data_IF_250047913911
#
_entry.id   IF_250047913911
#
_cell.length_a   1.000
_cell.length_b   1.000
_cell.length_c   1.000
_cell.angle_alpha   90.00
_cell.angle_beta   90.00
_cell.angle_gamma   90.00
#
_symmetry.space_group_name_H-M   'P 1'
#
loop_
_entity.id
_entity.type
_entity.pdbx_description
1 polymer ?
#
# COMPACT_ATOMS: atom_id res chain seq x y z
N UNK A 1 -13.71 6.01 -20.12
CA UNK A 1 -12.75 5.70 -20.69
C UNK A 1 -11.46 5.45 -19.24
N UNK A 2 -10.67 4.11 -19.81
CA UNK A 2 -10.00 3.62 -18.77
C UNK A 2 -8.66 4.49 -18.93
N UNK A 3 -7.91 5.22 -17.76
CA UNK A 3 -6.96 5.68 -18.12
C UNK A 3 -6.13 4.88 -17.61
N UNK A 4 -5.83 3.71 -17.37
CA UNK A 4 -4.87 2.87 -16.62
C UNK A 4 -4.48 2.11 -18.43
N UNK A 5 -2.78 2.41 -18.25
CA UNK A 5 -2.18 2.05 -19.70
C UNK A 5 -1.22 1.33 -19.55
N UNK A 6 -0.66 0.24 -20.36
CA UNK A 6 0.11 -1.12 -20.22
C UNK A 6 1.37 0.14 -20.35
N UNK A 7 1.91 0.34 -19.35
CA UNK A 7 3.31 0.75 -19.95
C UNK A 7 3.85 -0.37 -20.97
N UNK A 8 4.87 0.67 -21.71
CA UNK A 8 5.16 0.09 -22.69
C UNK A 8 6.35 1.08 -23.39
N UNK A 9 7.35 1.23 -22.70
CA UNK A 9 8.69 1.24 -22.91
C UNK A 9 8.98 0.06 -23.56
N UNK A 10 9.45 0.68 -25.31
CA UNK A 10 9.63 -0.69 -26.02
C UNK A 10 11.21 -1.10 -26.11
N UNK A 11 12.18 -0.46 -24.72
CA UNK A 11 12.77 -1.18 -24.21
C UNK A 11 13.28 -1.82 -22.97
N UNK A 12 12.09 -1.90 -22.07
CA UNK A 12 11.87 -2.33 -21.26
C UNK A 12 11.90 -3.69 -20.75
N UNK A 13 11.99 -4.58 -20.01
CA UNK A 13 11.09 -5.72 -19.78
C UNK A 13 10.14 -5.64 -19.13
N UNK A 14 9.05 -6.28 -19.46
CA UNK A 14 7.20 -6.32 -19.12
C UNK A 14 7.78 -7.63 -17.75
N UNK A 15 7.25 -7.06 -16.92
CA UNK A 15 6.95 -7.92 -15.97
C UNK A 15 5.34 -8.02 -15.24
N UNK A 16 4.54 -8.94 -14.74
CA UNK A 16 3.58 -8.98 -14.18
C UNK A 16 3.14 -8.68 -13.12
N UNK A 17 2.19 -7.55 -12.52
CA UNK A 17 1.99 -7.30 -11.34
C UNK A 17 2.36 -7.98 -9.84
N UNK A 18 2.31 -9.43 -9.83
CA UNK A 18 2.50 -10.25 -8.97
C UNK A 18 4.42 -10.17 -8.62
N UNK A 19 4.92 -10.44 -9.88
CA UNK A 19 6.59 -10.35 -10.12
C UNK A 19 6.90 -9.02 -9.65
N UNK A 20 6.46 -8.20 -9.87
CA UNK A 20 6.77 -6.40 -9.26
C UNK A 20 6.86 -6.92 -8.07
N UNK A 21 5.64 -6.99 -7.27
CA UNK A 21 5.93 -7.37 -5.94
C UNK A 21 6.79 -8.32 -5.30
N UNK A 22 7.82 -9.31 -6.23
CA UNK A 22 8.60 -10.12 -5.50
C UNK A 22 10.00 -9.05 -5.81
N UNK A 23 9.81 -8.58 -7.36
CA UNK A 23 11.23 -8.23 -7.52
C UNK A 23 11.33 -7.00 -6.21
N UNK A 24 10.50 -6.00 -5.50
CA UNK A 24 10.53 -5.18 -4.62
C UNK A 24 10.72 -5.75 -3.42
N UNK A 25 10.12 -6.77 -2.98
CA UNK A 25 10.34 -7.42 -1.66
C UNK A 25 11.58 -8.32 -1.60
N UNK A 26 12.45 -9.01 -2.65
CA UNK A 26 13.73 -9.55 -2.94
C UNK A 26 14.17 -8.66 -2.96
N UNK A 27 14.27 -7.83 -3.78
CA UNK A 27 15.65 -6.81 -3.86
C UNK A 27 15.78 -5.50 -3.74
N UNK A 28 14.72 -5.05 -3.24
CA UNK A 28 14.80 -3.76 -2.41
C UNK A 28 15.09 -3.80 -1.09
N UNK A 29 15.66 -2.80 -0.16
CA UNK A 29 15.67 -2.86 0.93
C UNK A 29 15.00 -1.34 1.95
N UNK A 30 14.49 -0.30 0.96
CA UNK A 30 13.93 0.13 1.63
C UNK A 30 13.09 1.07 0.12
N UNK A 31 12.43 1.99 0.61
CA UNK A 31 11.29 2.10 -0.50
C UNK A 31 11.61 3.07 -1.71
N UNK A 32 13.21 3.97 -1.28
CA UNK A 32 13.83 4.17 -2.42
C UNK A 32 14.07 3.60 -3.34
N UNK A 33 14.90 2.56 -2.53
CA UNK A 33 15.48 1.52 -3.81
C UNK A 33 14.08 0.41 -4.45
N UNK A 34 13.05 0.53 -3.98
CA UNK A 34 11.85 0.26 -4.50
C UNK A 34 11.39 1.03 -5.69
N UNK A 35 11.44 2.01 -5.89
CA UNK A 35 11.04 3.22 -6.63
C UNK A 35 11.99 2.87 -8.23
N UNK A 36 13.10 2.60 -7.29
CA UNK A 36 14.48 3.12 -8.42
C UNK A 36 14.49 1.56 -9.15
N UNK A 37 13.76 0.77 -8.54
CA UNK A 37 13.83 -0.91 -8.96
C UNK A 37 12.49 -0.74 -10.05
N UNK A 38 11.15 -0.59 -9.91
CA UNK A 38 10.08 -0.49 -10.74
C UNK A 38 10.32 0.12 -11.84
N UNK A 39 11.13 1.59 -11.38
CA UNK A 39 11.03 2.44 -12.69
C UNK A 39 12.04 1.57 -13.90
N UNK A 40 12.95 0.52 -13.43
CA UNK A 40 13.28 -0.37 -14.82
C UNK A 40 12.50 -1.42 -15.38
N UNK A 41 11.72 -1.28 -15.10
CA UNK A 41 10.80 -2.46 -15.94
C UNK A 41 9.46 -1.92 -16.47
N UNK A 42 8.65 -2.72 -16.96
CA UNK A 42 6.97 -2.11 -18.06
C UNK A 42 6.19 -3.01 -16.18
N UNK A 43 5.05 -2.42 -15.85
CA UNK A 43 4.61 -3.27 -15.38
C UNK A 43 3.12 -3.75 -15.92
N UNK A 44 2.60 -4.80 -16.31
CA UNK A 44 1.36 -5.49 -16.55
C UNK A 44 0.42 -6.05 -15.40
N UNK A 45 -0.98 -5.17 -15.36
CA UNK A 45 -2.08 -5.67 -14.77
C UNK A 45 -2.41 -6.39 -15.11
N UNK A 46 -2.75 -7.15 -16.53
CA UNK A 46 -3.53 -8.36 -16.86
C UNK A 46 -4.16 -9.33 -15.40
N UNK A 47 -4.01 -9.56 -14.56
CA UNK A 47 -4.46 -10.58 -13.27
C UNK A 47 -4.96 -9.62 -12.16
N UNK A 48 -4.95 -8.75 -12.09
CA UNK A 48 -5.04 -7.28 -11.28
C UNK A 48 -6.18 -6.35 -11.70
N UNK A 49 -7.24 -6.60 -11.69
CA UNK A 49 -7.97 -5.08 -12.32
C UNK A 49 -7.06 -3.56 -12.09
N UNK A 50 -6.32 -2.65 -12.63
CA UNK A 50 -5.83 -1.52 -12.64
C UNK A 50 -5.71 -1.00 -11.22
N UNK A 51 -3.94 -1.75 -11.07
CA UNK A 51 -3.49 -1.42 -9.52
C UNK A 51 -2.64 -0.53 -9.30
N UNK A 52 -2.49 -0.20 -8.03
CA UNK A 52 -1.37 0.89 -7.52
C UNK A 52 -0.71 0.07 -6.45
N UNK A 53 0.37 0.31 -5.95
CA UNK A 53 1.09 0.08 -5.15
C UNK A 53 1.56 1.27 -4.01
N UNK A 54 1.11 0.60 -2.14
CA UNK A 54 1.72 1.36 -1.45
C UNK A 54 2.69 0.54 -1.31
N UNK A 55 3.79 1.53 -1.02
CA UNK A 55 5.03 0.78 -0.84
C UNK A 55 5.59 1.27 0.81
N UNK A 56 6.07 0.80 2.03
CA UNK A 56 6.58 1.28 3.37
C UNK A 56 7.54 0.67 3.56
N UNK A 57 8.33 1.71 4.39
CA UNK A 57 9.77 0.69 4.89
C UNK A 57 9.39 1.10 6.66
N UNK A 58 10.35 0.21 7.45
CA UNK A 58 11.12 0.49 8.82
C UNK A 58 11.03 2.32 9.55
N UNK A 59 11.19 2.40 8.32
CA UNK A 59 11.88 4.30 8.67
C UNK A 59 10.22 4.71 8.86
N UNK A 60 9.44 4.26 8.39
CA UNK A 60 7.87 4.84 8.61
C UNK A 60 7.87 6.10 7.29
N UNK A 61 9.27 6.01 6.22
CA UNK A 61 8.74 6.07 4.66
C UNK A 61 7.42 5.62 3.94
N UNK A 62 7.21 6.10 3.06
CA UNK A 62 6.35 5.78 2.57
C UNK A 62 5.91 6.51 0.94
N UNK A 63 5.26 5.43 -0.17
CA UNK A 63 5.06 5.90 -1.40
C UNK A 63 3.60 5.24 -1.97
N UNK A 64 2.74 5.97 -3.12
CA UNK A 64 1.90 5.08 -3.29
C UNK A 64 2.72 5.34 -5.31
N UNK A 65 2.50 4.00 -5.79
CA UNK A 65 2.94 4.11 -6.83
C UNK A 65 1.97 3.80 -7.73
N UNK A 66 1.82 4.74 -9.07
CA UNK A 66 0.53 4.28 -9.65
C UNK A 66 1.08 4.55 -11.24
N UNK A 67 0.45 3.93 -12.32
CA UNK A 67 0.90 3.60 -13.67
C UNK A 67 0.02 3.93 -14.57
N UNK A 68 -0.10 5.58 -14.90
CA UNK A 68 -1.00 6.10 -15.73
C UNK A 68 -0.47 6.71 -16.94
N UNK A 69 -1.13 6.57 -18.17
CA UNK A 69 -1.03 6.98 -19.35
C UNK A 69 0.56 6.63 -20.16
N UNK A 70 1.04 5.33 -19.67
CA UNK A 70 2.48 5.09 -19.79
C UNK A 70 3.29 5.64 -19.03
N UNK A 71 3.21 6.32 -18.00
CA UNK A 71 3.99 7.02 -17.03
C UNK A 71 3.68 5.95 -15.42
N UNK A 72 5.03 6.29 -15.14
CA UNK A 72 5.03 5.48 -13.30
C UNK A 72 4.76 6.85 -12.37
N UNK A 73 3.84 7.21 -11.72
CA UNK A 73 3.80 8.36 -10.89
C UNK A 73 4.20 7.91 -9.27
N UNK A 74 4.84 8.44 -9.03
CA UNK A 74 5.62 8.34 -7.18
C UNK A 74 5.08 9.84 -6.57
N UNK A 75 3.86 9.31 -6.08
CA UNK A 75 2.94 9.91 -4.45
C UNK A 75 3.50 9.99 -3.38
N UNK A 76 4.29 10.51 -2.82
CA UNK A 76 5.15 10.55 -1.60
C UNK A 76 3.96 10.80 -0.62
N UNK A 77 4.28 10.53 0.68
CA UNK A 77 3.37 11.14 1.78
C UNK A 77 2.91 12.49 2.34
N UNK A 78 1.87 13.21 2.23
CA UNK A 78 1.46 14.26 2.54
C UNK A 78 1.68 14.63 4.13
N UNK A 79 1.39 13.51 4.60
CA UNK A 79 0.62 13.48 6.16
C UNK A 79 1.73 12.34 7.04
N UNK A 80 1.95 12.22 8.53
CA UNK A 80 2.60 11.62 8.94
C UNK A 80 2.09 10.20 8.27
N UNK A 81 0.99 9.83 8.03
CA UNK A 81 0.22 8.58 7.58
C UNK A 81 0.11 8.57 5.59
N UNK A 82 -0.71 7.48 5.50
CA UNK A 82 -1.04 7.88 3.70
C UNK A 82 -1.64 6.46 4.19
N UNK A 83 -2.71 6.73 3.33
CA UNK A 83 -4.12 6.33 2.78
C UNK A 83 -4.13 5.57 1.26
N UNK A 84 -4.08 4.64 0.86
CA UNK A 84 -4.77 4.00 -0.13
C UNK A 84 -5.70 3.13 -0.65
N UNK A 85 -6.54 3.42 -1.43
CA UNK A 85 -7.62 2.87 -1.72
C UNK A 85 -8.02 2.56 -3.30
N UNK A 86 -8.78 1.69 -4.07
CA UNK A 86 -9.09 1.63 -5.26
C UNK A 86 -9.67 2.78 -6.19
N UNK A 87 -8.89 3.42 -6.29
CA UNK A 87 -9.36 4.98 -7.11
C UNK A 87 -7.42 5.54 -7.43
N UNK A 88 -7.57 6.11 -8.12
CA UNK A 88 -6.32 7.10 -9.05
C UNK A 88 -6.05 7.85 -7.89
N UNK A 89 -4.59 8.17 -7.05
CA UNK A 89 -4.28 9.01 -6.00
C UNK A 89 -4.31 10.46 -6.62
N UNK A 90 -3.51 9.69 -7.95
CA UNK A 90 -3.14 11.14 -9.06
C UNK A 90 -3.94 12.45 -9.58
N UNK A 91 -5.52 11.63 -9.55
CA UNK A 91 -6.81 12.58 -10.01
C UNK A 91 -6.78 13.82 -8.85
N UNK A 92 -6.26 13.84 -7.87
CA UNK A 92 -6.36 14.41 -6.88
C UNK A 92 -5.21 15.41 -6.35
N UNK A 93 -5.45 16.80 -6.04
CA UNK A 93 -4.47 18.49 -5.84
C UNK A 93 -3.77 17.12 -4.31
N UNK A 94 -4.11 16.66 -3.43
CA UNK A 94 -3.50 16.65 -2.11
C UNK A 94 -4.49 15.14 -2.25
N UNK A 95 -3.70 14.38 -0.60
CA UNK A 95 -4.32 13.33 0.06
C UNK A 95 -5.74 13.62 0.85
N UNK A 96 -5.94 15.15 1.29
CA UNK A 96 -7.00 15.65 1.77
C UNK A 96 -8.19 15.92 0.83
N UNK A 97 -7.98 16.79 -0.24
CA UNK A 97 -8.94 16.52 -1.82
C UNK A 97 -9.38 15.48 -1.87
N UNK A 98 -8.56 14.18 -2.27
CA UNK A 98 -9.10 13.00 -2.15
C UNK A 98 -9.77 12.75 -1.20
N UNK A 99 -9.83 12.62 0.24
CA UNK A 99 -10.39 12.31 1.10
C UNK A 99 -12.05 12.99 1.26
N UNK A 100 -12.38 14.43 0.70
CA UNK A 100 -13.43 15.77 0.78
C UNK A 100 -14.08 15.25 -0.48
N UNK A 101 -13.74 14.70 -1.64
CA UNK A 101 -14.14 14.48 -2.85
C UNK A 101 -15.55 13.36 -2.46
N UNK A 102 -15.76 12.69 -1.27
CA UNK A 102 -16.37 11.47 -1.10
C UNK A 102 -16.46 10.52 -2.04
N UNK A 103 -15.69 10.21 -2.41
CA UNK A 103 -15.90 9.27 -4.15
C UNK A 103 -15.54 8.30 -3.93
N UNK A 104 -15.03 7.53 -2.28
CA UNK A 104 -14.74 6.46 -1.52
C UNK A 104 -14.64 6.29 -0.09
N UNK A 105 -16.00 6.37 0.39
CA UNK A 105 -16.28 5.72 1.90
C UNK A 105 -14.87 5.52 3.24
N UNK A 106 -14.30 4.32 2.34
CA UNK A 106 -13.23 3.57 3.00
C UNK A 106 -11.87 4.79 2.85
N UNK A 107 -11.52 5.29 2.10
CA UNK A 107 -10.34 5.93 2.07
C UNK A 107 -10.95 7.39 3.02
N UNK A 108 -11.93 8.00 3.15
CA UNK A 108 -12.50 9.00 3.74
C UNK A 108 -12.65 8.47 5.38
N UNK A 109 -12.69 7.06 5.66
CA UNK A 109 -13.08 7.20 6.97
C UNK A 109 -11.45 6.95 7.65
N UNK A 110 -10.59 5.75 6.86
CA UNK A 110 -9.41 5.62 7.56
C UNK A 110 -8.68 7.78 7.47
N UNK A 111 -8.84 7.85 6.82
CA UNK A 111 -8.07 9.28 6.34
C UNK A 111 -8.71 9.72 7.70
N UNK A 112 -9.84 10.34 8.08
CA UNK A 112 -10.74 10.80 8.87
C UNK A 112 -9.78 10.30 10.58
N UNK A 113 -10.11 8.94 10.44
CA UNK A 113 -9.15 8.42 11.94
C UNK A 113 -7.90 8.98 11.69
N UNK A 114 -6.96 8.69 11.23
CA UNK A 114 -5.54 8.58 10.82
C UNK A 114 -5.49 10.24 11.13
N UNK A 115 -6.01 10.98 10.90
CA UNK A 115 -6.23 12.62 10.92
C UNK A 115 -6.39 12.65 12.23
N UNK A 116 -7.31 12.84 12.94
CA UNK A 116 -7.54 12.85 14.10
C UNK A 116 -7.14 11.80 15.34
N UNK A 117 -5.71 11.21 14.98
CA UNK A 117 -4.87 10.50 15.57
C UNK A 117 -3.44 10.77 15.62
N UNK A 118 -3.32 11.87 14.42
CA UNK A 118 -2.36 12.31 13.93
C UNK A 118 -1.16 10.89 13.34
N UNK A 119 -1.54 10.03 13.19
CA UNK A 119 -1.11 9.12 12.39
C UNK A 119 -0.31 7.88 13.76
N UNK A 120 -0.96 8.52 15.04
CA UNK A 120 -0.29 7.73 15.65
C UNK A 120 -1.63 6.78 16.80
N UNK A 121 -0.74 5.10 15.83
CA UNK A 121 -2.07 4.12 16.72
C UNK A 121 -1.41 3.31 17.55
N UNK A 122 -2.34 3.18 18.62
CA UNK A 122 -2.04 2.23 20.01
C UNK A 122 -1.86 1.07 19.26
N UNK A 123 -1.68 0.03 19.92
CA UNK A 123 -1.68 -1.57 20.07
C UNK A 123 -3.55 -1.83 19.73
N UNK A 124 -3.88 -2.64 18.70
CA UNK A 124 -5.28 -3.10 18.35
C UNK A 124 -6.17 -1.86 17.81
N UNK A 125 -5.44 -0.38 17.96
CA UNK A 125 -6.22 0.84 16.92
C UNK A 125 -6.02 0.14 15.46
N UNK A 126 -4.72 -0.37 15.00
CA UNK A 126 -4.96 -0.45 13.36
C UNK A 126 -6.29 -1.79 12.88
N UNK A 127 -6.60 -2.36 14.15
CA UNK A 127 -7.44 -3.12 13.42
C UNK A 127 -9.36 -2.68 13.70
N UNK A 128 -8.91 -1.89 14.60
CA UNK A 128 -10.57 -0.68 14.61
C UNK A 128 -10.48 0.10 13.29
N UNK A 129 -9.67 0.54 12.93
CA UNK A 129 -9.57 1.11 11.26
C UNK A 129 -10.33 0.39 10.30
N UNK A 130 -9.51 -1.18 10.35
CA UNK A 130 -9.93 -2.14 9.19
C UNK A 130 -10.77 -2.74 9.53
N UNK A 131 -11.60 -2.60 10.87
CA UNK A 131 -12.96 -3.30 10.40
C UNK A 131 -14.03 -2.11 10.23
N UNK A 132 -13.64 -0.72 10.11
CA UNK A 132 -14.42 0.60 10.14
C UNK A 132 -14.24 0.33 8.35
N UNK A 133 -13.67 -0.06 7.71
CA UNK A 133 -13.20 0.14 6.25
C UNK A 133 -13.71 -1.51 5.90
N UNK A 134 -13.83 -2.27 6.25
CA UNK A 134 -14.00 -4.04 6.06
C UNK A 134 -15.40 -3.55 4.83
N UNK A 135 -15.61 -4.54 4.10
CA UNK A 135 -17.05 -4.81 3.49
C UNK A 135 -17.13 -6.20 3.68
N UNK A 136 -18.37 -6.45 2.82
CA UNK A 136 -18.64 -7.98 2.85
C UNK A 136 -18.21 -8.92 2.13
N UNK A 137 -17.04 -8.47 1.09
CA UNK A 137 -16.41 -9.13 0.61
C UNK A 137 -15.26 -9.28 1.11
N UNK A 138 -14.45 -8.52 2.28
CA UNK A 138 -13.63 -8.87 2.62
C UNK A 138 -12.73 -9.59 3.26
N UNK A 139 -12.15 -10.44 3.05
CA UNK A 139 -11.70 -12.31 2.95
C UNK A 139 -10.38 -12.11 3.98
N UNK A 140 -9.58 -10.93 4.28
CA UNK A 140 -9.13 -11.08 5.57
C UNK A 140 -8.17 -9.86 5.47
N UNK A 141 -7.64 -9.31 6.76
CA UNK A 141 -6.92 -8.00 6.72
C UNK A 141 -5.68 -8.30 7.65
N UNK A 142 -4.82 -7.37 7.21
CA UNK A 142 -3.77 -7.81 8.07
C UNK A 142 -2.62 -6.63 8.38
N UNK A 143 -2.46 -6.70 9.90
CA UNK A 143 -1.35 -5.82 9.99
C UNK A 143 0.07 -5.79 10.25
N UNK A 144 1.00 -5.45 9.65
CA UNK A 144 2.99 -5.50 9.89
C UNK A 144 3.57 -4.88 10.35
N UNK A 145 3.62 -4.88 11.85
CA UNK A 145 4.76 -3.87 12.10
C UNK A 145 5.97 -4.45 11.69
N UNK A 146 6.61 -3.27 10.72
CA UNK A 146 7.86 -3.21 9.88
C UNK A 146 8.98 -2.97 10.73
N UNK A 147 8.66 -2.64 12.46
CA UNK A 147 10.26 -2.35 13.08
C UNK A 147 10.54 -3.75 13.91
N UNK A 148 9.07 -4.73 14.35
CA UNK A 148 9.67 -5.60 15.34
C UNK A 148 8.98 -6.98 14.51
N UNK A 149 8.79 -7.09 13.23
CA UNK A 149 8.47 -8.27 12.39
C UNK A 149 7.47 -9.09 12.69
N UNK A 150 5.99 -8.26 13.35
CA UNK A 150 5.08 -9.03 14.23
C UNK A 150 4.32 -8.74 12.83
N UNK A 151 3.28 -10.20 12.59
CA UNK A 151 2.52 -9.88 11.84
C UNK A 151 1.28 -10.74 12.10
N UNK A 152 -0.22 -9.77 12.32
CA UNK A 152 -1.43 -9.80 12.72
C UNK A 152 -1.98 -10.11 11.69
N UNK A 153 -3.45 -10.88 11.24
CA UNK A 153 -4.14 -11.66 10.51
C UNK A 153 -5.41 -11.90 11.30
N UNK A 154 -6.60 -11.43 10.70
CA UNK A 154 -8.12 -11.07 10.92
C UNK A 154 -8.47 -11.95 9.63
N UNK A 155 -8.80 -13.24 9.53
CA UNK A 155 -10.13 -14.09 8.58
C UNK A 155 -11.53 -13.51 8.97
N UNK A 156 -11.91 -13.38 7.46
CA UNK A 156 -13.47 -13.07 7.10
C UNK A 156 -13.74 -12.08 8.45
N UNK A 157 -12.97 -10.77 8.46
CA UNK A 157 -13.63 -10.02 8.88
C UNK A 157 -14.11 -10.31 10.88
N UNK A 158 -13.72 -11.61 10.70
CA UNK A 158 -13.47 -11.73 12.63
C UNK A 158 -12.62 -11.39 13.39
N UNK A 159 -12.54 -10.17 13.55
CA UNK A 159 -11.75 -9.41 14.46
C UNK A 159 -11.61 -9.10 15.70
N UNK A 160 -12.34 -10.18 16.46
CA UNK A 160 -12.10 -10.75 17.98
C UNK A 160 -10.90 -12.38 17.56
N UNK A 161 -10.67 -12.87 16.27
CA UNK A 161 -9.99 -13.89 16.07
C UNK A 161 -8.78 -13.63 15.41
N UNK A 162 -7.80 -13.35 15.93
CA UNK A 162 -6.79 -12.50 15.53
C UNK A 162 -5.12 -13.53 15.46
N UNK A 163 -4.51 -14.02 14.26
CA UNK A 163 -3.28 -14.81 14.04
C UNK A 163 -2.13 -14.08 14.30
N UNK A 164 -1.26 -14.58 14.54
CA UNK A 164 -0.34 -13.55 15.27
C UNK A 164 1.20 -14.83 14.71
N UNK A 165 1.86 -14.20 13.80
CA UNK A 165 3.38 -14.40 13.38
C UNK A 165 4.34 -13.87 13.31
N UNK A 166 5.68 -14.11 13.64
CA UNK A 166 6.65 -13.36 13.32
C UNK A 166 7.30 -13.38 12.35
N UNK A 167 8.23 -12.85 11.88
CA UNK A 167 8.95 -12.52 10.52
C UNK A 167 10.22 -12.17 11.60
N UNK A 168 11.71 -13.25 11.34
CA UNK A 168 12.90 -12.29 11.88
C UNK A 168 13.08 -11.40 10.94
N UNK A 169 13.92 -10.45 11.90
CA UNK A 169 13.94 -9.31 11.52
C UNK A 169 16.10 -9.64 11.09
N UNK A 170 16.31 -8.44 10.43
CA UNK A 170 17.93 -8.61 10.04
C UNK A 170 18.71 -8.46 11.46
N UNK A 171 18.34 -7.60 12.39
CA UNK A 171 18.61 -7.24 13.88
C UNK A 171 18.86 -8.97 14.79
N UNK A 172 17.83 -9.60 14.16
CA UNK A 172 17.68 -10.34 15.41
C UNK A 172 18.99 -11.88 14.79
N UNK A 173 19.37 -11.85 13.57
CA UNK A 173 20.47 -12.35 13.17
C UNK A 173 21.76 -11.85 13.44
N UNK A 174 22.19 -12.59 14.25
CA UNK A 174 23.54 -12.20 14.53
C UNK A 174 24.61 -12.77 13.43
N UNK A 175 25.22 -11.75 12.85
CA UNK A 175 26.32 -12.03 11.87
C UNK A 175 27.18 -13.53 11.63
#
# INVERSE_FOLDING_TARGET
>A
MSKFSRILLPLLIILGSLQAVRLVLDYAKNVDEAVELLGKYNINFDLAEQSHYLISDATGKSVIVEFVEDEMIVLEKENPWQVNANFMVSDYSDAQDAAYRHLCLRYQNAFKILKNKNGTLKNGEPFDILATVAQSSTLYSTVYNTTSGDIQVAIHRKFDEIYQFKMPMRSDVSP
#
